data_IF_395664628282
#
_entry.id   IF_395664628282
#
_cell.length_a   1.000
_cell.length_b   1.000
_cell.length_c   1.000
_cell.angle_alpha   90.00
_cell.angle_beta   90.00
_cell.angle_gamma   90.00
#
_symmetry.space_group_name_H-M   'P 1'
#
loop_
_entity.id
_entity.type
_entity.pdbx_description
1 polymer ?
#
# COMPACT_ATOMS: atom_id res chain seq x y z
N UNK A 1 3.21 16.16 5.92
CA UNK A 1 2.70 15.17 5.36
C UNK A 1 1.29 14.52 5.99
N UNK A 2 0.47 13.99 5.37
CA UNK A 2 -0.32 13.04 6.28
C UNK A 2 -0.30 11.44 6.48
N UNK A 3 -0.51 10.87 7.97
CA UNK A 3 -0.28 9.36 7.43
C UNK A 3 -0.64 8.93 6.59
N UNK A 4 -1.97 9.91 5.70
CA UNK A 4 -2.98 8.98 4.63
C UNK A 4 -1.78 9.28 3.87
N UNK A 5 -1.05 10.05 3.18
CA UNK A 5 -0.10 10.54 2.35
C UNK A 5 0.79 9.63 2.15
N UNK A 6 1.61 9.42 3.31
CA UNK A 6 2.73 8.11 4.06
C UNK A 6 2.60 7.22 3.39
N UNK A 7 1.18 6.49 3.93
CA UNK A 7 1.15 5.29 2.90
C UNK A 7 0.66 5.31 1.67
N UNK A 8 -0.31 6.13 1.08
CA UNK A 8 0.04 6.41 -0.58
C UNK A 8 1.70 6.15 -0.82
N UNK A 9 2.37 6.72 -0.64
CA UNK A 9 3.75 6.90 -0.70
C UNK A 9 4.36 5.23 -0.60
N UNK A 10 4.46 4.71 0.73
CA UNK A 10 4.56 3.59 1.15
C UNK A 10 3.58 2.19 -0.23
N UNK A 11 2.80 2.49 -0.40
CA UNK A 11 2.00 1.61 -1.50
C UNK A 11 2.29 1.76 -2.70
N UNK A 12 2.71 2.57 -3.03
CA UNK A 12 3.84 2.96 -4.35
C UNK A 12 4.95 2.56 -4.39
N UNK A 13 5.73 2.47 -3.49
CA UNK A 13 7.46 1.86 -3.12
C UNK A 13 7.13 0.28 -2.89
N UNK A 14 6.13 -0.15 -2.66
CA UNK A 14 6.11 -1.72 -2.38
C UNK A 14 5.31 -2.39 -3.87
N UNK A 15 4.72 -1.74 -4.55
CA UNK A 15 4.45 -2.04 -6.03
C UNK A 15 5.34 -1.84 -6.81
N UNK A 16 6.03 -0.67 -6.88
CA UNK A 16 7.83 -0.58 -7.56
C UNK A 16 8.48 -1.87 -7.00
N UNK A 17 8.36 -2.63 -6.08
CA UNK A 17 9.52 -3.14 -5.75
C UNK A 17 8.75 -4.19 -6.31
N UNK A 18 7.34 -4.99 -5.78
CA UNK A 18 7.42 -6.49 -6.29
C UNK A 18 7.34 -6.14 -7.81
N UNK A 19 6.91 -5.27 -8.61
CA UNK A 19 7.16 -5.62 -10.02
C UNK A 19 8.99 -5.65 -10.70
N UNK A 20 9.75 -5.10 -9.93
CA UNK A 20 10.95 -5.10 -10.04
C UNK A 20 11.32 -6.95 -9.64
N UNK A 21 10.90 -7.03 -8.04
CA UNK A 21 10.95 -8.75 -7.91
C UNK A 21 10.67 -9.69 -9.02
N UNK A 22 9.66 -9.49 -9.60
CA UNK A 22 8.84 -10.16 -10.35
C UNK A 22 9.57 -10.36 -11.80
N UNK A 23 10.36 -9.26 -12.06
CA UNK A 23 11.35 -9.14 -13.09
C UNK A 23 12.77 -9.95 -13.22
N UNK A 24 13.18 -9.86 -11.79
CA UNK A 24 14.59 -10.14 -11.37
C UNK A 24 14.05 -12.12 -11.03
N UNK A 25 12.67 -12.71 -11.49
CA UNK A 25 12.49 -14.00 -11.05
C UNK A 25 12.29 -14.64 -9.39
N UNK A 26 12.42 -13.51 -8.75
CA UNK A 26 12.43 -13.77 -7.01
C UNK A 26 10.47 -14.12 -7.15
N UNK A 27 10.34 -15.20 -7.15
CA UNK A 27 8.72 -15.46 -6.23
C UNK A 27 8.47 -15.26 -5.13
N UNK A 28 8.90 -15.78 -4.36
CA UNK A 28 8.91 -16.03 -2.90
C UNK A 28 8.92 -14.27 -2.17
N UNK A 29 9.79 -13.26 -2.72
CA UNK A 29 10.07 -12.10 -2.65
C UNK A 29 8.80 -10.95 -3.12
N UNK A 30 7.87 -11.44 -4.11
CA UNK A 30 6.77 -11.20 -5.12
C UNK A 30 5.80 -11.28 -3.62
N UNK A 31 5.51 -12.33 -3.37
CA UNK A 31 4.82 -12.99 -2.38
C UNK A 31 4.64 -11.97 -1.20
N UNK A 32 5.93 -11.60 -0.45
CA UNK A 32 5.77 -10.96 0.74
C UNK A 32 5.45 -9.18 0.41
N UNK A 33 6.00 -8.38 -0.37
CA UNK A 33 5.87 -7.76 -1.40
C UNK A 33 4.11 -7.47 -1.41
N UNK A 34 3.65 -8.09 -2.54
CA UNK A 34 2.02 -8.68 -2.12
C UNK A 34 1.53 -8.24 -1.14
N UNK A 35 1.77 -9.56 -0.50
CA UNK A 35 1.12 -9.09 0.92
C UNK A 35 1.30 -8.04 2.09
N UNK A 36 2.35 -7.31 2.19
CA UNK A 36 2.71 -6.27 2.63
C UNK A 36 2.16 -4.62 2.46
N UNK A 37 2.05 -5.16 0.65
CA UNK A 37 1.26 -4.00 0.02
C UNK A 37 -0.28 -4.03 -0.15
N UNK A 38 -1.06 -5.44 0.09
CA UNK A 38 -2.53 -5.34 1.18
C UNK A 38 -2.89 -4.91 1.93
N UNK A 39 -1.71 -5.27 2.80
CA UNK A 39 -2.27 -4.67 3.84
C UNK A 39 -2.27 -2.84 4.06
N UNK A 40 -0.85 -2.49 3.41
CA UNK A 40 -1.05 -0.88 3.27
C UNK A 40 -2.32 -0.16 2.52
N UNK A 41 -2.71 -0.75 1.87
CA UNK A 41 -3.69 -0.43 0.88
C UNK A 41 -5.29 -0.51 1.97
N UNK A 42 -5.54 -1.67 2.77
CA UNK A 42 -6.21 -1.46 3.52
C UNK A 42 -5.91 -0.61 4.61
N UNK A 43 -4.85 0.18 5.30
CA UNK A 43 -4.66 0.77 6.16
C UNK A 43 -4.55 2.49 5.42
N UNK A 44 -4.51 2.50 4.04
CA UNK A 44 -5.26 3.64 2.86
C UNK A 44 -6.86 3.77 3.40
N UNK A 45 -7.41 2.66 3.14
CA UNK A 45 -9.05 2.97 3.01
C UNK A 45 -9.82 2.94 4.58
N UNK A 46 -8.56 2.74 5.47
CA UNK A 46 -9.12 3.16 7.23
C UNK A 46 -8.88 4.41 7.41
N UNK A 47 -8.22 5.20 6.64
CA UNK A 47 -7.54 6.71 6.64
C UNK A 47 -8.88 7.58 5.96
N UNK A 48 -9.34 7.00 5.10
CA UNK A 48 -10.33 7.72 4.11
C UNK A 48 -11.83 7.95 4.81
N UNK A 49 -11.85 6.78 5.24
CA UNK A 49 -13.21 6.70 6.19
C UNK A 49 -13.73 7.84 7.00
N UNK A 50 -12.52 7.91 8.18
CA UNK A 50 -12.93 9.17 8.99
C UNK A 50 -12.94 10.14 8.76
N UNK A 51 -12.37 10.91 7.16
CA UNK A 51 -12.90 12.70 6.80
C UNK A 51 -14.32 12.29 6.49
N UNK A 52 -15.39 11.34 6.22
CA UNK A 52 -16.83 11.59 5.46
C UNK A 52 -18.28 11.39 7.02
N UNK A 53 -17.06 12.00 7.94
CA UNK A 53 -18.53 11.64 9.27
C UNK A 53 -19.06 13.49 9.11
N UNK A 54 -19.43 13.88 8.01
CA UNK A 54 -19.80 15.40 7.27
C UNK A 54 -21.19 15.52 7.04
N UNK A 55 -22.36 14.75 7.23
CA UNK A 55 -23.62 15.16 6.93
C UNK A 55 -24.54 14.93 7.97
N UNK A 56 -25.29 15.94 8.64
CA UNK A 56 -26.27 15.71 9.75
C UNK A 56 -27.41 16.00 8.84
#
# INVERSE_FOLDING_TARGET
>A
MSRGDELKELASDLSHAAEKARRLGLPTTVYLLSMALMEVREAVSATDEVDDDGAA
#
